data_IF_518212354068
#
_entry.id   IF_518212354068
#
_cell.length_a   1.000
_cell.length_b   1.000
_cell.length_c   1.000
_cell.angle_alpha   90.00
_cell.angle_beta   90.00
_cell.angle_gamma   90.00
#
_symmetry.space_group_name_H-M   'P 1'
#
loop_
_entity.id
_entity.type
_entity.pdbx_description
1 polymer ?
#
# COMPACT_ATOMS: atom_id res chain seq x y z
N UNK A 1 23.84 -9.53 2.56
CA UNK A 1 22.36 -9.06 2.95
C UNK A 1 22.39 -7.63 3.41
N UNK A 2 22.03 -6.75 2.52
CA UNK A 2 21.91 -5.49 2.37
C UNK A 2 20.20 -5.47 3.17
N UNK A 3 20.33 -4.89 4.03
CA UNK A 3 19.10 -4.15 4.68
C UNK A 3 18.86 -2.96 4.22
N UNK A 4 17.72 -2.95 3.15
CA UNK A 4 16.96 -1.91 2.66
C UNK A 4 16.58 -0.94 4.01
N UNK A 5 17.48 0.27 4.08
CA UNK A 5 16.56 1.18 4.81
C UNK A 5 15.61 1.41 4.63
N UNK A 6 14.33 1.77 5.35
CA UNK A 6 12.76 2.07 5.15
C UNK A 6 13.46 3.75 4.74
N UNK A 7 12.81 4.20 3.62
CA UNK A 7 13.15 5.41 3.26
C UNK A 7 12.13 6.51 4.59
N UNK A 8 11.60 5.91 5.37
CA UNK A 8 11.26 6.99 6.28
C UNK A 8 11.26 6.09 7.51
N UNK A 9 11.82 7.08 8.77
CA UNK A 9 12.11 6.58 10.04
C UNK A 9 10.50 6.68 10.47
N UNK A 10 9.95 5.83 10.67
CA UNK A 10 8.45 5.86 11.01
C UNK A 10 8.63 5.58 12.91
N UNK A 11 8.68 6.59 13.61
CA UNK A 11 8.86 6.07 15.19
C UNK A 11 6.99 5.59 15.66
N UNK A 12 6.80 4.06 15.52
CA UNK A 12 5.54 3.58 15.96
C UNK A 12 5.63 3.53 17.43
N UNK A 13 4.25 4.41 17.88
CA UNK A 13 3.89 4.90 19.04
C UNK A 13 4.12 3.59 20.44
N UNK A 14 4.32 2.81 21.11
CA UNK A 14 4.62 2.05 22.04
C UNK A 14 3.20 1.60 22.58
N UNK A 15 2.25 1.44 21.41
CA UNK A 15 0.87 0.84 22.35
C UNK A 15 1.07 -0.10 22.29
N UNK A 16 0.39 -0.58 23.92
CA UNK A 16 0.32 -2.09 24.41
C UNK A 16 -1.07 -3.10 23.83
N UNK A 17 -0.07 -3.42 22.39
CA UNK A 17 -1.12 -4.36 22.04
C UNK A 17 -0.39 -5.08 21.30
N UNK A 18 0.89 -6.14 21.57
CA UNK A 18 1.61 -7.24 20.79
C UNK A 18 0.74 -7.63 20.16
N UNK A 19 0.08 -7.21 19.36
CA UNK A 19 -0.61 -8.22 17.89
C UNK A 19 1.33 -8.65 17.25
N UNK A 20 1.77 -9.47 17.07
CA UNK A 20 2.45 -9.95 16.11
C UNK A 20 1.92 -9.27 14.76
N UNK A 21 2.52 -8.43 14.50
CA UNK A 21 2.25 -8.29 12.55
C UNK A 21 2.68 -9.76 12.14
N UNK A 22 1.81 -10.43 11.01
CA UNK A 22 2.32 -11.61 10.31
C UNK A 22 3.34 -11.25 9.40
N UNK A 23 4.88 -11.70 10.02
CA UNK A 23 5.80 -11.80 8.60
C UNK A 23 5.75 -11.74 7.15
N UNK A 24 4.31 -12.16 6.85
CA UNK A 24 3.96 -12.98 5.46
C UNK A 24 2.67 -12.33 5.01
N UNK A 25 2.50 -12.31 3.82
CA UNK A 25 0.83 -12.05 3.41
C UNK A 25 0.29 -10.70 4.17
N UNK A 26 0.76 -9.71 3.85
CA UNK A 26 0.68 -8.51 4.83
C UNK A 26 0.71 -7.58 4.12
N UNK A 27 -0.43 -6.37 3.88
CA UNK A 27 -0.15 -5.14 3.29
C UNK A 27 -0.06 -3.71 4.18
N UNK A 28 1.28 -3.42 4.57
CA UNK A 28 1.52 -2.30 5.38
C UNK A 28 0.97 -1.06 4.63
N UNK A 29 -0.02 -0.07 5.37
CA UNK A 29 -0.32 1.03 5.21
C UNK A 29 0.58 2.07 6.49
N UNK A 30 1.22 2.43 5.94
CA UNK A 30 1.89 3.89 6.14
C UNK A 30 1.68 4.83 6.62
N UNK A 31 1.45 6.08 7.72
CA UNK A 31 0.96 7.20 7.25
C UNK A 31 2.09 8.06 7.97
N UNK A 32 2.68 8.71 7.42
CA UNK A 32 3.84 9.66 8.04
C UNK A 32 3.62 10.84 8.19
N UNK A 33 4.26 11.98 9.29
CA UNK A 33 3.35 13.42 9.09
C UNK A 33 4.47 13.54 8.29
N UNK A 34 3.97 14.98 7.36
CA UNK A 34 4.08 16.08 6.58
C UNK A 34 5.58 16.69 7.20
N UNK A 35 5.62 17.23 8.72
CA UNK A 35 6.51 18.09 8.98
C UNK A 35 7.19 17.10 10.55
N UNK A 36 8.55 16.58 10.33
CA UNK A 36 8.99 16.19 11.46
C UNK A 36 9.71 16.71 11.89
N UNK A 37 9.36 17.89 12.42
CA UNK A 37 10.05 19.37 12.68
C UNK A 37 9.13 20.23 13.83
N UNK A 38 8.29 19.41 13.93
CA UNK A 38 7.30 19.92 14.92
C UNK A 38 6.58 21.74 14.55
N UNK A 39 6.90 22.37 13.51
CA UNK A 39 6.93 23.34 12.96
C UNK A 39 5.82 23.52 12.51
N UNK A 40 4.52 22.92 12.12
CA UNK A 40 3.55 23.28 12.03
C UNK A 40 2.84 24.12 12.73
N UNK A 41 2.91 25.62 12.29
CA UNK A 41 1.95 26.20 13.36
C UNK A 41 0.52 26.09 12.86
N UNK A 42 0.31 25.46 12.27
CA UNK A 42 -1.53 24.70 12.55
C UNK A 42 -1.58 23.37 12.02
N UNK A 43 -2.13 22.66 12.74
CA UNK A 43 -2.30 20.98 12.65
C UNK A 43 -3.59 21.07 12.06
N UNK A 44 -4.49 21.70 11.46
CA UNK A 44 -5.25 21.95 10.83
C UNK A 44 -4.90 21.35 8.82
N UNK A 45 -3.64 21.83 8.80
CA UNK A 45 -3.30 21.54 7.58
C UNK A 45 -2.01 20.93 6.88
N UNK A 46 -1.78 20.37 8.76
CA UNK A 46 -0.75 19.23 8.56
C UNK A 46 -1.26 17.96 7.37
N UNK A 47 -1.02 17.63 6.23
CA UNK A 47 -1.72 16.69 5.82
C UNK A 47 -0.24 15.83 6.38
N UNK A 48 -0.80 14.16 6.57
CA UNK A 48 -0.35 13.14 6.49
C UNK A 48 0.34 12.37 5.32
N UNK A 49 1.09 12.17 4.55
CA UNK A 49 1.65 10.87 3.70
C UNK A 49 1.53 9.45 3.91
N UNK A 50 1.08 9.47 2.88
CA UNK A 50 0.25 7.32 2.72
C UNK A 50 1.65 6.83 2.14
N UNK A 51 1.83 5.77 2.58
CA UNK A 51 3.06 4.97 1.96
C UNK A 51 2.22 3.32 2.12
N UNK A 52 2.62 2.46 1.03
CA UNK A 52 1.75 1.16 1.12
C UNK A 52 3.90 0.37 1.23
N UNK A 53 3.22 -0.72 1.92
CA UNK A 53 4.41 -1.61 1.67
C UNK A 53 3.73 -3.16 1.31
N UNK A 54 4.37 -4.36 0.60
CA UNK A 54 3.56 -5.37 0.57
C UNK A 54 4.75 -6.59 1.18
N UNK A 55 4.63 -7.18 1.92
CA UNK A 55 5.28 -8.76 2.01
C UNK A 55 4.42 -9.85 1.79
N UNK A 56 4.82 -10.50 0.82
CA UNK A 56 4.25 -11.85 -0.02
C UNK A 56 4.47 -12.92 1.00
N UNK A 57 4.51 -14.54 0.20
CA UNK A 57 4.69 -15.57 0.96
C UNK A 57 6.13 -15.89 0.86
N UNK A 58 6.96 -17.09 1.38
CA UNK A 58 8.17 -17.29 1.32
C UNK A 58 8.37 -17.99 -0.09
N UNK A 59 7.54 -18.79 -0.86
CA UNK A 59 7.25 -19.40 -1.61
C UNK A 59 7.41 -18.50 -3.22
N UNK A 60 8.14 -19.19 -3.58
CA UNK A 60 8.40 -18.16 -5.52
C UNK A 60 7.83 -18.38 -6.16
N UNK A 61 6.58 -18.39 -5.96
CA UNK A 61 5.46 -18.21 -7.16
C UNK A 61 4.62 -16.70 -6.33
N UNK A 62 4.44 -16.36 -5.19
CA UNK A 62 3.82 -16.04 -4.51
C UNK A 62 4.37 -15.13 -3.77
N UNK A 63 5.80 -14.90 -4.48
CA UNK A 63 7.01 -14.22 -3.70
C UNK A 63 7.02 -12.54 -3.92
N UNK A 64 6.91 -11.74 -2.97
CA UNK A 64 6.84 -10.24 -2.48
C UNK A 64 7.23 -9.93 -3.58
N UNK A 65 8.06 -9.83 -4.66
CA UNK A 65 8.46 -9.44 -5.73
C UNK A 65 7.21 -9.79 -6.68
N UNK A 66 7.00 -10.96 -7.16
CA UNK A 66 5.64 -11.37 -7.96
C UNK A 66 4.51 -10.23 -7.59
N UNK A 67 3.82 -10.57 -6.52
CA UNK A 67 2.74 -10.15 -5.88
C UNK A 67 3.14 -8.31 -6.47
N UNK A 68 4.20 -8.20 -5.94
CA UNK A 68 3.87 -6.20 -6.18
C UNK A 68 3.55 -6.39 -7.61
N UNK A 69 4.39 -7.55 -8.70
CA UNK A 69 4.41 -7.34 -9.88
C UNK A 69 2.89 -6.98 -10.48
N UNK A 70 2.54 -8.18 -10.17
CA UNK A 70 0.87 -8.43 -10.08
C UNK A 70 -0.34 -7.40 -9.70
N UNK A 71 -0.09 -6.71 -8.47
CA UNK A 71 -0.64 -5.19 -7.76
C UNK A 71 -0.53 -4.32 -8.82
N UNK A 72 0.70 -3.83 -9.58
CA UNK A 72 1.39 -2.61 -9.86
C UNK A 72 0.04 -3.13 -11.61
N UNK A 73 0.06 -4.32 -12.12
CA UNK A 73 -0.35 -4.13 -13.49
C UNK A 73 -2.51 -4.22 -13.70
N UNK A 74 -2.59 -4.51 -11.95
CA UNK A 74 -4.02 -4.51 -11.45
C UNK A 74 -4.08 -3.19 -11.56
N UNK A 75 -3.39 -2.09 -10.71
CA UNK A 75 -3.92 -1.05 -10.33
C UNK A 75 -3.49 -0.43 -11.24
N UNK A 76 -2.80 -0.41 -12.16
CA UNK A 76 -2.37 0.43 -13.58
C UNK A 76 -3.64 0.34 -14.42
N UNK A 77 -4.30 -0.81 -14.31
CA UNK A 77 -5.26 -1.13 -15.45
C UNK A 77 -6.79 -0.24 -14.54
N UNK A 78 -6.94 -0.73 -13.38
CA UNK A 78 -8.33 0.16 -12.81
C UNK A 78 -7.75 1.70 -13.63
N UNK A 79 -6.66 2.21 -12.87
CA UNK A 79 -6.16 3.64 -13.18
C UNK A 79 -6.68 4.03 -14.53
N UNK A 80 -5.77 3.20 -15.37
CA UNK A 80 -6.05 3.63 -16.76
C UNK A 80 -7.19 3.70 -17.52
N UNK A 81 -8.30 2.75 -16.80
CA UNK A 81 -9.66 2.28 -17.14
C UNK A 81 -10.55 3.78 -16.97
N UNK A 82 -10.45 4.18 -15.83
CA UNK A 82 -10.65 5.79 -15.13
C UNK A 82 -9.92 6.95 -16.11
N UNK A 83 -8.87 7.02 -16.35
CA UNK A 83 -8.15 7.80 -17.35
C UNK A 83 -8.04 7.46 -18.83
N UNK A 84 -8.58 7.34 -19.84
CA UNK A 84 -8.46 7.09 -20.92
C UNK A 84 -7.78 8.22 -21.72
N UNK A 85 -8.16 9.19 -21.15
CA UNK A 85 -7.42 10.39 -22.20
C UNK A 85 -6.19 10.65 -21.33
N UNK A 86 -5.15 10.10 -20.47
CA UNK A 86 -4.33 10.38 -20.01
C UNK A 86 -3.91 8.92 -19.24
N UNK A 87 -3.55 7.88 -20.12
CA UNK A 87 -2.82 6.65 -19.60
C UNK A 87 -1.56 6.20 -19.22
N UNK A 88 -1.36 5.68 -18.05
CA UNK A 88 0.04 5.41 -17.97
C UNK A 88 0.73 4.06 -17.94
N UNK A 89 2.05 4.13 -18.79
CA UNK A 89 2.33 3.33 -19.33
C UNK A 89 3.80 3.27 -18.95
N UNK A 90 4.57 2.42 -18.34
CA UNK A 90 5.50 1.72 -17.62
C UNK A 90 6.46 0.78 -18.14
N UNK A 91 7.79 1.00 -18.13
CA UNK A 91 8.72 0.58 -19.40
C UNK A 91 9.10 -1.36 -18.56
N UNK A 92 9.66 -1.93 -19.45
CA UNK A 92 9.45 -3.12 -18.48
C UNK A 92 10.84 -3.12 -17.34
N UNK A 93 11.93 -1.88 -17.61
CA UNK A 93 12.76 -1.57 -16.72
C UNK A 93 12.05 -0.94 -15.05
N UNK A 94 11.22 -0.19 -15.92
CA UNK A 94 10.16 0.55 -14.61
C UNK A 94 9.45 -0.65 -13.70
N UNK A 95 8.71 -1.65 -14.54
CA UNK A 95 8.01 -2.69 -13.83
C UNK A 95 8.95 -3.23 -12.92
N UNK A 96 10.36 -3.76 -13.15
CA UNK A 96 11.18 -4.27 -12.53
C UNK A 96 11.81 -3.58 -11.46
N UNK A 97 12.08 -2.71 -11.64
CA UNK A 97 12.43 -1.43 -10.48
C UNK A 97 11.57 -1.33 -9.11
N UNK A 98 9.85 -1.24 -9.75
CA UNK A 98 9.01 -1.44 -8.89
C UNK A 98 8.62 -2.61 -8.19
N UNK A 99 8.79 -3.93 -8.95
CA UNK A 99 8.85 -5.97 -7.69
C UNK A 99 9.67 -5.52 -6.81
N UNK A 100 10.89 -4.77 -7.21
CA UNK A 100 12.48 -4.65 -5.97
C UNK A 100 11.92 -3.55 -5.34
N UNK A 101 10.55 -2.84 -5.21
CA UNK A 101 10.50 -1.55 -4.55
C UNK A 101 10.16 -2.20 -2.81
N UNK A 102 10.00 -2.32 -1.36
CA UNK A 102 9.40 -2.77 -0.45
C UNK A 102 8.73 -1.82 -0.12
N UNK A 103 8.55 -0.38 -0.32
CA UNK A 103 7.70 0.68 0.40
C UNK A 103 7.36 1.45 -0.62
N UNK A 104 6.20 2.12 -1.49
CA UNK A 104 6.18 3.52 -2.19
C UNK A 104 4.87 4.13 -1.72
N UNK A 105 5.17 5.23 -2.00
CA UNK A 105 3.96 6.26 -1.66
C UNK A 105 4.37 7.94 -2.55
N UNK A 106 3.57 7.23 -4.01
CA UNK A 106 3.61 8.33 -4.87
C UNK A 106 2.12 8.55 -5.36
N UNK A 107 1.70 9.75 -6.44
CA UNK A 107 0.77 9.77 -6.76
C UNK A 107 0.61 8.85 -8.34
N UNK A 108 -0.03 8.40 -8.98
CA UNK A 108 0.25 7.33 -10.77
C UNK A 108 0.93 7.97 -11.24
N UNK A 109 0.40 9.03 -11.71
CA UNK A 109 1.36 9.38 -12.43
C UNK A 109 2.39 10.39 -12.08
N UNK A 110 3.18 10.11 -11.03
CA UNK A 110 4.49 10.62 -10.53
C UNK A 110 5.37 8.82 -10.62
N UNK A 111 4.81 7.73 -10.82
CA UNK A 111 5.37 6.47 -10.48
C UNK A 111 6.25 6.49 -11.86
N UNK A 112 5.86 6.89 -13.15
CA UNK A 112 7.31 6.69 -14.13
C UNK A 112 8.39 7.30 -13.85
N UNK A 113 8.21 9.35 -13.52
CA UNK A 113 9.55 9.64 -13.19
C UNK A 113 10.15 8.66 -12.07
N UNK A 114 9.44 8.78 -10.54
CA UNK A 114 9.85 8.03 -9.42
C UNK A 114 10.89 6.86 -9.89
N UNK A 115 10.50 5.67 -10.87
CA UNK A 115 11.00 4.66 -11.19
C UNK A 115 11.78 4.41 -12.00
N UNK A 116 11.94 5.98 -12.35
CA UNK A 116 13.35 6.30 -13.53
C UNK A 116 14.51 6.33 -12.54
N UNK A 117 14.14 7.06 -11.63
CA UNK A 117 15.50 7.35 -10.68
C UNK A 117 16.43 6.23 -10.07
N UNK A 118 17.50 6.61 -10.43
CA UNK A 118 18.45 5.91 -8.85
C UNK A 118 17.84 5.30 -7.53
N UNK A 119 17.98 3.90 -7.12
CA UNK A 119 17.59 4.21 -5.72
C UNK A 119 18.19 4.94 -4.90
N UNK A 120 19.61 5.54 -4.85
CA UNK A 120 19.47 6.51 -3.88
C UNK A 120 19.03 7.64 -4.01
N UNK A 121 18.54 8.42 -5.07
CA UNK A 121 17.90 9.37 -5.38
C UNK A 121 16.18 9.11 -5.03
N UNK A 122 15.74 7.69 -5.25
CA UNK A 122 14.33 7.55 -5.14
C UNK A 122 14.01 7.35 -3.64
N UNK A 123 15.03 6.82 -2.85
CA UNK A 123 14.51 6.89 -0.96
C UNK A 123 14.69 8.43 -0.86
N UNK A 124 15.55 9.34 -1.30
CA UNK A 124 15.55 10.52 -0.77
C UNK A 124 14.06 11.48 -1.26
N UNK A 125 13.51 11.15 -2.40
CA UNK A 125 12.36 11.72 -3.45
C UNK A 125 11.32 11.44 -2.36
N UNK A 126 11.13 10.22 -1.98
CA UNK A 126 10.16 9.64 -1.07
C UNK A 126 10.23 9.68 0.06
N UNK A 127 11.50 10.56 0.54
CA UNK A 127 12.08 10.85 2.39
C UNK A 127 11.32 11.87 2.77
N UNK A 128 11.26 12.72 1.16
CA UNK A 128 11.06 14.39 1.75
C UNK A 128 9.57 14.12 1.70
N UNK A 129 9.13 14.62 3.11
CA UNK A 129 7.12 14.78 3.51
C UNK A 129 7.27 16.20 2.80
N UNK A 130 7.91 16.89 2.48
CA UNK A 130 7.26 18.43 2.27
C UNK A 130 7.38 18.36 1.00
N UNK A 131 7.66 17.27 -0.19
CA UNK A 131 7.31 17.17 -1.33
C UNK A 131 5.88 16.92 -1.66
N UNK A 132 5.25 17.81 -2.37
CA UNK A 132 3.63 17.98 -2.82
C UNK A 132 3.65 16.32 -3.93
N UNK A 133 4.83 16.15 -4.63
CA UNK A 133 4.88 14.59 -5.48
C UNK A 133 5.18 13.52 -4.53
N UNK A 134 5.29 13.57 -3.09
CA UNK A 134 4.97 12.75 -2.32
C UNK A 134 3.95 12.05 -1.76
N UNK A 135 3.82 10.91 -1.44
CA UNK A 135 2.50 10.15 -0.49
C UNK A 135 1.43 10.08 -1.52
N UNK A 136 0.66 8.82 -1.32
CA UNK A 136 -0.35 8.39 -1.90
C UNK A 136 -1.78 8.97 -1.66
N UNK A 137 -2.24 9.62 -3.19
CA UNK A 137 -3.16 10.56 -2.84
C UNK A 137 -4.64 9.85 -1.91
N UNK A 138 -5.35 10.44 -1.03
CA UNK A 138 -6.38 10.17 -0.66
C UNK A 138 -7.76 11.06 -0.28
N UNK A 139 -8.46 11.18 -0.11
CA UNK A 139 -9.55 12.08 -0.01
C UNK A 139 -10.63 11.22 1.17
N UNK A 140 -11.38 12.22 1.88
CA UNK A 140 -12.43 11.33 3.06
C UNK A 140 -13.48 10.65 2.21
N UNK A 141 -13.04 10.04 1.58
CA UNK A 141 -13.84 8.88 1.03
C UNK A 141 -15.45 9.22 -0.15
N UNK A 142 -15.40 10.59 0.03
CA UNK A 142 -16.26 11.09 -0.89
C UNK A 142 -15.93 9.95 -2.25
N UNK A 143 -16.64 8.85 -2.55
CA UNK A 143 -16.68 8.63 -4.00
C UNK A 143 -17.66 9.96 -5.11
N UNK A 144 -16.33 10.47 -5.70
CA UNK A 144 -17.19 11.54 -6.99
C UNK A 144 -17.53 10.86 -7.93
N UNK A 145 -18.36 10.94 -8.58
CA UNK A 145 -19.48 10.23 -10.03
C UNK A 145 -18.74 8.60 -10.38
N UNK A 146 -18.50 8.13 -8.78
CA UNK A 146 -18.39 6.85 -9.02
C UNK A 146 -16.36 6.30 -9.16
N UNK A 147 -15.78 7.42 -9.28
CA UNK A 147 -14.00 6.89 -9.72
C UNK A 147 -13.34 6.83 -8.29
N UNK A 148 -12.68 5.81 -7.98
CA UNK A 148 -11.49 5.92 -7.05
C UNK A 148 -10.95 6.82 -6.89
N UNK A 149 -10.22 7.08 -5.73
CA UNK A 149 -9.06 7.76 -5.35
C UNK A 149 -7.42 7.03 -5.78
N UNK A 150 -6.37 7.77 -5.82
CA UNK A 150 -5.33 6.38 -5.76
C UNK A 150 -4.84 5.48 -5.08
N UNK A 151 -5.40 6.28 -3.71
CA UNK A 151 -5.65 4.82 -2.19
C UNK A 151 -6.34 3.78 -2.83
N UNK A 152 -7.77 4.03 -3.11
CA UNK A 152 -8.80 3.07 -3.23
C UNK A 152 -8.33 2.36 -4.29
N UNK A 153 -7.75 2.93 -5.30
CA UNK A 153 -7.31 1.94 -6.56
C UNK A 153 -5.98 0.61 -6.31
N UNK A 154 -5.21 1.06 -5.40
CA UNK A 154 -4.33 0.08 -4.61
C UNK A 154 -4.82 -0.77 -4.01
N UNK A 155 -6.04 -0.37 -3.10
CA UNK A 155 -6.61 -1.51 -2.55
C UNK A 155 -7.52 -2.17 -3.23
N UNK A 156 -8.33 -1.91 -4.24
CA UNK A 156 -9.08 -2.84 -5.25
C UNK A 156 -7.74 -3.60 -5.95
N UNK A 157 -6.86 -3.38 -6.28
CA UNK A 157 -6.32 -3.90 -7.28
C UNK A 157 -5.06 -4.72 -6.13
N UNK A 158 -4.95 -4.95 -4.89
CA UNK A 158 -4.73 -5.80 -3.62
C UNK A 158 -5.60 -6.70 -3.58
N UNK A 159 -6.97 -6.61 -3.36
CA UNK A 159 -8.35 -7.17 -3.09
C UNK A 159 -8.16 -8.57 -4.49
N UNK A 160 -8.06 -7.42 -5.66
CA UNK A 160 -8.39 -8.68 -6.66
C UNK A 160 -7.13 -9.13 -6.94
N UNK A 161 -6.11 -9.21 -6.49
CA UNK A 161 -5.12 -10.14 -6.59
C UNK A 161 -4.64 -11.14 -5.74
N UNK A 162 -5.26 -10.88 -4.31
CA UNK A 162 -5.57 -11.64 -3.47
C UNK A 162 -6.62 -12.91 -3.77
N UNK A 163 -7.42 -12.24 -4.33
CA UNK A 163 -8.62 -12.87 -4.78
C UNK A 163 -8.26 -14.18 -5.98
N UNK A 164 -7.19 -13.55 -7.12
CA UNK A 164 -7.46 -14.32 -8.21
C UNK A 164 -6.21 -15.51 -7.75
N UNK A 165 -5.09 -15.26 -6.44
CA UNK A 165 -4.32 -16.08 -5.90
C UNK A 165 -4.69 -17.51 -5.08
N UNK A 166 -6.01 -16.98 -4.44
CA UNK A 166 -6.81 -17.84 -4.07
C UNK A 166 -7.29 -18.99 -4.29
N UNK A 167 -7.54 -18.15 -5.47
CA UNK A 167 -8.66 -19.06 -6.35
C UNK A 167 -7.82 -20.42 -7.17
N UNK A 168 -6.73 -19.56 -7.99
CA UNK A 168 -5.56 -20.38 -8.46
C UNK A 168 -5.37 -20.97 -7.18
N UNK A 169 -4.77 -21.14 -6.08
CA UNK A 169 -4.45 -22.13 -4.99
C UNK A 169 -5.29 -23.14 -4.75
N UNK A 170 -6.85 -22.95 -4.96
CA UNK A 170 -8.08 -23.34 -4.39
C UNK A 170 -8.54 -24.51 -5.80
N UNK A 171 -7.99 -24.26 -6.77
CA UNK A 171 -8.16 -25.53 -7.90
C UNK A 171 -7.96 -26.57 -7.30
N UNK A 172 -9.17 -27.87 -8.00
CA UNK A 172 -8.44 -28.86 -7.65
C UNK A 172 -8.91 -29.45 -5.89
N UNK A 173 -8.71 -28.53 -5.00
CA UNK A 173 -9.05 -28.81 -3.95
C UNK A 173 -10.33 -29.04 -3.36
N UNK A 174 -9.93 -30.01 -2.29
CA UNK A 174 -11.27 -29.91 -1.60
C UNK A 174 -12.24 -28.89 -0.69
N UNK A 175 -13.62 -28.67 -0.20
CA UNK A 175 -14.20 -27.88 0.55
C UNK A 175 -13.36 -27.99 2.00
N UNK A 176 -12.92 -28.62 1.96
CA UNK A 176 -12.06 -28.95 3.40
C UNK A 176 -10.68 -28.11 3.35
N UNK A 177 -9.82 -28.87 2.72
CA UNK A 177 -8.68 -28.20 2.37
C UNK A 177 -8.66 -26.58 2.00
N UNK A 178 -9.88 -26.05 0.88
CA UNK A 178 -9.80 -24.68 0.92
C UNK A 178 -10.34 -23.68 2.20
N UNK A 179 -11.23 -24.36 2.98
CA UNK A 179 -11.14 -23.78 4.52
C UNK A 179 -9.81 -23.76 5.45
N UNK A 180 -8.55 -24.52 4.72
CA UNK A 180 -7.17 -24.62 5.40
C UNK A 180 -6.12 -23.66 4.81
N UNK A 181 -6.64 -23.06 3.39
CA UNK A 181 -5.53 -21.96 2.70
C UNK A 181 -5.52 -20.89 3.68
N UNK A 182 -4.05 -20.44 3.53
CA UNK A 182 -3.18 -19.58 3.97
C UNK A 182 -2.46 -18.82 3.12
N UNK A 183 -3.21 -17.69 2.90
CA UNK A 183 -2.62 -16.63 1.41
C UNK A 183 -3.10 -15.08 1.95
N UNK A 184 -2.59 -14.42 0.93
CA UNK A 184 -2.82 -13.06 0.92
C UNK A 184 -4.66 -12.44 1.55
N UNK A 185 -5.50 -13.44 0.54
CA UNK A 185 -6.63 -13.39 0.35
C UNK A 185 -7.83 -13.90 1.97
N UNK A 186 -6.95 -15.22 2.45
CA UNK A 186 -7.80 -15.55 3.56
C UNK A 186 -7.26 -14.27 4.60
N UNK A 187 -6.07 -14.05 4.57
CA UNK A 187 -5.71 -13.28 5.45
C UNK A 187 -6.45 -11.85 5.70
N UNK A 188 -6.99 -11.04 4.35
CA UNK A 188 -7.28 -9.85 4.59
C UNK A 188 -9.45 -10.37 4.66
N UNK A 189 -9.72 -11.77 4.61
CA UNK A 189 -11.09 -11.30 4.93
C UNK A 189 -11.22 -12.23 5.95
N UNK A 190 -10.72 -13.28 6.33
CA UNK A 190 -10.81 -14.31 7.35
C UNK A 190 -10.12 -13.72 9.13
N UNK A 191 -9.17 -13.87 8.91
CA UNK A 191 -7.92 -13.37 9.91
C UNK A 191 -8.14 -11.96 10.66
N UNK A 192 -8.30 -10.87 9.69
CA UNK A 192 -7.82 -9.34 10.03
C UNK A 192 -6.66 -8.83 10.40
N UNK A 193 -6.12 -9.86 9.78
CA UNK A 193 -4.02 -9.66 9.63
C UNK A 193 -3.66 -9.36 8.46
N UNK A 194 -4.56 -9.67 7.62
CA UNK A 194 -3.86 -8.94 5.76
C UNK A 194 -3.55 -7.62 5.38
N UNK A 195 -4.11 -6.62 6.50
CA UNK A 195 -3.32 -5.11 6.54
C UNK A 195 -3.07 -4.76 7.76
N UNK A 196 -2.10 -4.38 7.95
CA UNK A 196 -1.85 -3.13 9.49
C UNK A 196 -1.65 -1.91 8.79
N UNK A 197 -1.98 -1.01 9.63
CA UNK A 197 -1.73 0.87 9.64
C UNK A 197 -1.01 0.62 10.76
N UNK A 198 0.57 1.39 10.00
CA UNK A 198 1.01 2.41 11.04
C UNK A 198 0.94 3.16 10.68
N UNK A 199 1.25 4.20 12.01
CA UNK A 199 1.09 5.50 11.99
C UNK A 199 2.10 6.15 12.54
N UNK A 200 2.77 7.45 12.33
CA UNK A 200 4.36 8.15 13.09
C UNK A 200 2.85 9.00 14.26
N UNK A 201 3.88 8.90 15.80
CA UNK A 201 3.41 9.41 16.68
C UNK A 201 2.62 11.23 16.13
N UNK A 202 3.32 12.22 15.41
CA UNK A 202 3.06 13.03 14.90
C UNK A 202 2.14 12.95 13.82
N UNK A 203 1.52 12.22 13.33
CA UNK A 203 0.83 12.14 12.08
C UNK A 203 -0.37 12.18 12.78
N UNK A 204 -1.21 13.65 11.84
CA UNK A 204 -2.55 14.32 11.72
C UNK A 204 -3.65 13.02 11.55
N UNK A 205 -4.18 13.24 12.86
CA UNK A 205 -5.43 12.11 12.98
C UNK A 205 -6.44 12.34 11.89
N UNK A 206 -6.57 13.42 11.17
CA UNK A 206 -7.51 12.96 9.72
C UNK A 206 -7.09 12.46 8.59
N UNK A 207 -5.63 12.65 8.99
CA UNK A 207 -5.14 11.51 7.97
C UNK A 207 -5.47 10.19 8.39
N UNK A 208 -5.33 9.72 9.48
CA UNK A 208 -5.70 8.49 9.74
C UNK A 208 -6.93 7.87 9.70
N UNK A 209 -7.73 8.71 9.67
CA UNK A 209 -9.40 8.76 9.86
C UNK A 209 -9.83 8.54 8.38
N UNK A 210 -9.01 8.99 7.35
CA UNK A 210 -9.66 9.16 6.26
C UNK A 210 -9.01 7.33 5.26
N UNK A 211 -8.07 7.16 6.06
CA UNK A 211 -7.37 5.51 5.44
C UNK A 211 -8.28 4.90 6.21
N UNK A 212 -8.47 4.71 7.38
CA UNK A 212 -9.97 3.82 7.73
C UNK A 212 -11.15 4.16 7.15
N UNK A 213 -11.43 4.75 6.70
CA UNK A 213 -13.26 5.05 6.07
C UNK A 213 -13.03 4.44 4.66
N UNK A 214 -11.34 4.73 4.15
CA UNK A 214 -11.13 4.33 2.44
C UNK A 214 -11.26 3.04 2.90
N UNK A 215 -10.15 2.35 3.68
CA UNK A 215 -10.54 1.03 3.76
C UNK A 215 -12.01 0.14 4.52
N UNK A 216 -13.00 0.65 5.25
CA UNK A 216 -14.46 0.77 5.40
C UNK A 216 -15.19 0.34 3.94
N UNK A 217 -14.74 1.21 3.43
CA UNK A 217 -15.33 1.83 2.25
C UNK A 217 -14.81 0.74 0.88
N UNK A 218 -13.92 0.46 0.87
CA UNK A 218 -13.37 -0.84 0.25
C UNK A 218 -13.86 -2.33 1.00
N UNK A 219 -14.56 -2.19 2.13
CA UNK A 219 -14.66 -3.42 2.83
C UNK A 219 -13.69 -4.54 3.17
N UNK A 220 -12.75 -3.72 3.20
CA UNK A 220 -11.56 -4.49 3.90
C UNK A 220 -11.13 -4.14 5.46
N UNK A 221 -12.11 -3.92 6.38
CA UNK A 221 -12.39 -3.48 7.67
C UNK A 221 -11.66 -4.62 8.69
N UNK A 222 -11.02 -5.51 8.25
CA UNK A 222 -10.05 -6.52 9.36
C UNK A 222 -8.62 -5.64 9.21
N UNK A 223 -8.53 -5.08 10.16
CA UNK A 223 -6.53 -4.35 9.77
C UNK A 223 -6.40 -4.45 11.39
N UNK A 224 -4.92 -4.83 11.53
CA UNK A 224 -3.96 -4.37 12.58
C UNK A 224 -3.58 -3.19 12.80
N UNK A 225 -3.37 -2.74 13.83
CA UNK A 225 -3.16 -1.21 14.63
C UNK A 225 -1.72 -1.21 15.07
#
# INVERSE_FOLDING_TARGET
TFLQKEPTIVYTPSSVSEEKVPMNNVVTVLVSSADKSGKLDNPEIAEGKIFISFTGDADSTFSSENIRGMMLDEALSIYNEQHKNNPIQLTAQQKAEFRSTNMFGVPFQVLPKMLSMPLTERDKFQGDMTNPEVGIPIDGNKNRDGRLNDFQIWLKAIYNVAQRINNEQAEGLSSEERQNLSNLYTALMRRGQGIAVKADKDTPFTTVQQVFDNLQTMKLNKFSL
#
